data_IF_019372146451
#
_entry.id   IF_019372146451
#
_cell.length_a   1.000
_cell.length_b   1.000
_cell.length_c   1.000
_cell.angle_alpha   90.00
_cell.angle_beta   90.00
_cell.angle_gamma   90.00
#
_symmetry.space_group_name_H-M   'P 1'
#
loop_
_entity.id
_entity.type
_entity.pdbx_description
1 polymer ?
#
# COMPACT_ATOMS: atom_id res chain seq x y z
N UNK A 1 10.42 -13.02 -9.21
CA UNK A 1 10.49 -14.51 -8.59
C UNK A 1 9.74 -14.68 -7.28
N UNK A 2 8.78 -14.87 -6.99
CA UNK A 2 7.96 -15.46 -5.99
C UNK A 2 8.60 -16.67 -4.71
N UNK A 3 8.71 -15.81 -3.75
CA UNK A 3 9.17 -17.01 -2.80
C UNK A 3 7.77 -18.10 -2.16
N UNK A 4 8.21 -19.11 -2.71
CA UNK A 4 7.10 -20.73 -2.24
C UNK A 4 7.31 -21.35 -1.44
N UNK A 5 6.99 -21.70 -0.33
CA UNK A 5 7.26 -22.34 0.80
C UNK A 5 7.18 -24.19 0.72
N UNK A 6 8.09 -25.05 0.31
CA UNK A 6 7.82 -26.28 -0.08
C UNK A 6 8.44 -27.27 1.57
N UNK A 7 7.67 -28.10 1.88
CA UNK A 7 7.93 -28.73 2.91
C UNK A 7 8.74 -30.32 2.14
N UNK A 8 10.10 -30.52 2.66
CA UNK A 8 11.36 -31.55 2.38
C UNK A 8 10.92 -32.40 2.75
N UNK A 9 10.68 -33.92 2.23
CA UNK A 9 10.94 -34.73 2.65
C UNK A 9 12.13 -35.58 1.48
N UNK A 10 12.66 -36.25 2.39
CA UNK A 10 14.16 -36.82 1.79
C UNK A 10 14.00 -37.72 1.39
N UNK A 11 14.89 -38.51 0.01
CA UNK A 11 15.82 -39.74 -0.53
C UNK A 11 16.06 -39.17 -1.72
N UNK A 12 17.65 -40.09 -1.66
CA UNK A 12 18.75 -40.04 -2.14
C UNK A 12 18.43 -40.77 -3.60
N UNK A 13 18.88 -40.43 -4.60
CA UNK A 13 19.85 -41.34 -5.97
C UNK A 13 20.25 -40.52 -7.17
N UNK A 14 21.03 -40.42 -7.59
CA UNK A 14 21.60 -39.17 -8.63
C UNK A 14 21.94 -39.89 -9.97
N UNK A 15 22.06 -38.97 -10.81
CA UNK A 15 22.29 -39.15 -12.29
C UNK A 15 22.94 -37.76 -12.34
N UNK A 16 24.28 -37.13 -13.40
CA UNK A 16 24.71 -36.13 -13.53
C UNK A 16 24.01 -35.46 -14.67
N UNK A 17 23.32 -34.18 -14.69
CA UNK A 17 23.07 -33.13 -15.80
C UNK A 17 23.76 -32.40 -15.49
N UNK A 18 24.33 -31.29 -16.86
CA UNK A 18 24.56 -30.35 -17.60
C UNK A 18 23.72 -29.14 -16.49
N UNK A 19 24.35 -28.60 -15.61
CA UNK A 19 23.75 -27.33 -14.94
C UNK A 19 23.76 -26.24 -15.50
N UNK A 20 23.18 -26.04 -16.22
CA UNK A 20 22.28 -24.79 -16.75
C UNK A 20 22.01 -24.00 -15.69
N UNK A 21 22.34 -22.23 -16.15
CA UNK A 21 22.51 -21.55 -14.91
C UNK A 21 21.82 -21.73 -13.82
N UNK A 22 22.08 -21.60 -12.39
CA UNK A 22 21.56 -22.00 -11.40
C UNK A 22 21.23 -20.77 -10.80
N UNK A 23 19.86 -20.21 -11.48
CA UNK A 23 19.38 -19.30 -10.59
C UNK A 23 19.43 -19.46 -8.94
N UNK A 24 20.45 -19.02 -8.36
CA UNK A 24 21.06 -19.37 -7.19
C UNK A 24 19.85 -18.62 -6.22
N UNK A 25 18.78 -19.74 -5.40
CA UNK A 25 17.80 -19.32 -4.56
C UNK A 25 17.94 -18.66 -3.84
N UNK A 26 17.56 -17.61 -3.67
CA UNK A 26 17.62 -16.85 -2.27
C UNK A 26 17.57 -17.44 -1.04
N UNK A 27 18.64 -17.20 -0.34
CA UNK A 27 19.01 -17.97 1.55
C UNK A 27 17.28 -17.80 1.95
N UNK A 28 16.75 -18.68 2.85
CA UNK A 28 15.21 -18.63 3.57
C UNK A 28 16.29 -17.50 4.54
N UNK A 29 15.68 -16.02 4.63
CA UNK A 29 15.62 -15.63 5.58
C UNK A 29 14.94 -14.82 6.72
N UNK A 30 14.92 -14.69 8.05
CA UNK A 30 14.21 -15.03 9.08
C UNK A 30 13.72 -13.27 9.08
N UNK A 31 13.92 -12.68 7.60
CA UNK A 31 13.42 -11.19 7.77
C UNK A 31 12.45 -10.72 7.20
N UNK A 32 11.27 -9.75 8.01
CA UNK A 32 10.07 -9.32 7.13
C UNK A 32 10.40 -7.91 6.59
N UNK A 33 10.48 -7.13 5.35
CA UNK A 33 10.54 -6.12 5.43
C UNK A 33 8.94 -5.32 4.76
N UNK A 34 8.66 -4.42 5.55
CA UNK A 34 7.34 -3.60 4.57
C UNK A 34 7.98 -2.30 3.62
N UNK A 35 7.81 -2.15 2.93
CA UNK A 35 7.52 -0.81 2.26
C UNK A 35 6.09 -0.37 2.28
N UNK A 36 6.27 0.90 3.20
CA UNK A 36 4.55 1.58 3.23
C UNK A 36 4.39 2.75 3.67
N UNK A 37 3.51 3.81 3.34
CA UNK A 37 2.88 5.13 3.53
C UNK A 37 2.12 5.01 4.60
N UNK A 38 1.94 4.04 5.38
CA UNK A 38 1.03 3.75 6.27
C UNK A 38 2.19 4.07 7.68
N UNK A 39 1.16 4.89 8.67
CA UNK A 39 1.95 6.10 9.82
C UNK A 39 2.55 4.39 10.63
N UNK A 40 3.67 4.81 11.44
CA UNK A 40 4.63 4.09 12.45
C UNK A 40 3.84 3.48 13.53
N UNK A 41 2.61 4.65 13.92
CA UNK A 41 1.74 4.07 14.97
C UNK A 41 0.72 2.87 14.44
N UNK A 42 0.89 2.56 13.41
CA UNK A 42 -0.30 1.19 13.04
C UNK A 42 1.07 0.04 12.39
N UNK A 43 2.01 0.46 11.62
CA UNK A 43 3.19 -0.26 11.12
C UNK A 43 4.16 -1.05 12.38
N UNK A 44 4.33 -0.22 13.55
CA UNK A 44 5.09 -1.11 14.36
C UNK A 44 4.46 -2.06 15.42
N UNK A 45 2.99 -1.33 15.68
CA UNK A 45 2.31 -2.76 16.29
C UNK A 45 1.93 -4.01 15.39
N UNK A 46 1.88 -3.60 14.44
CA UNK A 46 1.56 -4.61 13.28
C UNK A 46 2.24 -5.86 12.78
N UNK A 47 3.50 -5.20 12.87
CA UNK A 47 5.11 -5.77 12.88
C UNK A 47 5.43 -6.37 14.03
N UNK A 48 5.42 -6.07 15.45
CA UNK A 48 5.59 -6.34 16.66
C UNK A 48 4.51 -7.97 16.86
N UNK A 49 3.08 -7.58 16.13
CA UNK A 49 2.09 -8.88 16.60
C UNK A 49 2.53 -9.98 15.85
N UNK A 50 2.82 -9.60 14.38
CA UNK A 50 3.12 -10.41 13.48
C UNK A 50 4.42 -11.62 13.96
N UNK A 51 5.59 -10.92 14.58
CA UNK A 51 6.79 -11.14 14.80
C UNK A 51 6.50 -12.30 16.15
N UNK A 52 5.38 -11.77 17.19
CA UNK A 52 4.93 -12.46 18.52
C UNK A 52 4.32 -13.83 17.85
N UNK A 53 3.48 -13.74 16.24
CA UNK A 53 2.54 -14.45 16.29
C UNK A 53 3.23 -15.76 15.77
N UNK A 54 4.38 -15.10 14.69
CA UNK A 54 5.53 -16.01 13.95
C UNK A 54 5.76 -17.01 14.93
N UNK A 55 6.36 -16.58 15.99
CA UNK A 55 7.48 -16.87 17.44
C UNK A 55 6.48 -18.27 17.57
N UNK A 56 4.87 -18.14 18.38
CA UNK A 56 4.10 -18.75 18.82
C UNK A 56 3.50 -20.21 17.78
N UNK A 57 3.16 -19.65 16.79
CA UNK A 57 2.48 -20.61 15.29
C UNK A 57 3.62 -21.24 14.92
N UNK A 58 4.96 -20.73 14.56
CA UNK A 58 5.62 -21.62 13.62
C UNK A 58 6.94 -21.64 14.56
N UNK A 59 7.34 -21.49 15.55
CA UNK A 59 8.29 -21.48 16.62
C UNK A 59 9.74 -20.38 15.88
N UNK A 60 9.66 -19.36 14.60
CA UNK A 60 9.87 -19.00 14.24
C UNK A 60 10.21 -17.27 14.54
N UNK A 61 11.77 -17.37 15.20
CA UNK A 61 11.85 -15.65 15.59
C UNK A 61 11.99 -14.91 14.18
N UNK A 62 11.30 -14.40 13.95
CA UNK A 62 11.48 -13.07 12.75
C UNK A 62 11.73 -11.57 12.97
N UNK A 63 12.63 -10.68 12.30
CA UNK A 63 13.27 -9.77 12.25
C UNK A 63 12.40 -8.98 11.44
N UNK A 64 11.62 -8.11 12.14
CA UNK A 64 10.65 -6.95 11.77
C UNK A 64 11.14 -5.80 11.48
N UNK A 65 10.68 -5.01 9.97
CA UNK A 65 10.92 -3.30 9.97
C UNK A 65 10.12 -3.31 8.90
N UNK A 66 9.89 -1.46 8.34
CA UNK A 66 9.72 -1.01 7.70
C UNK A 66 10.11 0.03 7.12
N UNK A 67 10.29 0.19 6.12
CA UNK A 67 10.67 1.23 4.72
C UNK A 67 9.02 2.44 4.42
N UNK A 68 9.59 3.81 5.84
CA UNK A 68 8.31 4.93 5.59
C UNK A 68 8.62 5.18 4.06
N UNK A 69 7.65 5.27 3.24
CA UNK A 69 7.61 5.93 2.01
C UNK A 69 6.27 6.44 1.75
N UNK A 70 5.77 7.87 1.15
CA UNK A 70 4.71 7.67 0.62
C UNK A 70 4.47 6.98 -0.84
N UNK A 71 3.31 6.39 -1.39
CA UNK A 71 2.68 5.59 -2.23
C UNK A 71 3.47 5.63 -3.79
N UNK A 72 3.84 6.69 -4.31
CA UNK A 72 4.42 7.63 -5.62
C UNK A 72 5.94 6.86 -4.83
N UNK A 73 6.15 7.65 -4.11
CA UNK A 73 7.83 7.03 -3.81
C UNK A 73 8.43 5.89 -3.36
N UNK A 74 7.63 4.76 -2.96
CA UNK A 74 7.45 3.65 -2.71
C UNK A 74 6.70 2.63 -3.92
N UNK A 75 6.15 3.28 -4.91
CA UNK A 75 6.24 2.57 -6.03
C UNK A 75 7.69 2.98 -6.77
N UNK A 76 7.80 4.18 -6.65
CA UNK A 76 9.11 4.64 -7.33
C UNK A 76 10.53 3.93 -7.23
N UNK A 77 10.68 3.64 -5.92
CA UNK A 77 11.66 2.20 -5.33
C UNK A 77 11.76 1.05 -6.06
N UNK A 78 10.06 0.53 -5.62
CA UNK A 78 9.83 -0.99 -6.14
C UNK A 78 10.03 -0.74 -7.52
N UNK A 79 10.18 -0.05 -8.76
CA UNK A 79 10.58 0.11 -9.86
C UNK A 79 12.03 0.32 -10.13
N UNK A 80 12.85 0.75 -9.47
CA UNK A 80 14.03 1.24 -9.21
C UNK A 80 14.71 -0.43 -8.99
N UNK A 81 14.30 -1.09 -8.06
CA UNK A 81 14.68 -2.65 -7.50
C UNK A 81 14.63 -3.40 -8.78
N UNK A 82 13.74 -3.55 -9.36
CA UNK A 82 13.49 -3.93 -10.84
C UNK A 82 12.97 -5.87 -9.93
N UNK A 83 13.76 -6.64 -10.56
CA UNK A 83 13.87 -7.90 -9.87
C UNK A 83 14.65 -8.58 -8.75
N UNK A 84 15.12 -7.31 -7.82
CA UNK A 84 15.92 -7.21 -6.93
C UNK A 84 14.91 -6.55 -6.01
N UNK A 85 14.48 -6.78 -4.85
CA UNK A 85 13.66 -6.30 -4.04
C UNK A 85 14.33 -6.14 -2.76
N UNK A 86 14.09 -5.03 -2.53
CA UNK A 86 14.64 -4.02 -1.12
C UNK A 86 13.35 -4.57 0.11
N UNK A 87 12.17 -4.60 -0.30
CA UNK A 87 11.16 -5.12 1.08
C UNK A 87 10.40 -6.20 0.11
N UNK A 88 9.45 -7.03 1.33
CA UNK A 88 9.00 -8.20 1.14
C UNK A 88 7.61 -7.80 0.71
N UNK A 89 6.63 -7.06 1.41
CA UNK A 89 5.60 -6.31 1.20
C UNK A 89 5.51 -4.89 0.84
N UNK A 90 4.56 -4.33 -0.21
CA UNK A 90 4.20 -3.36 -0.37
C UNK A 90 3.09 -3.41 0.38
N UNK A 91 2.91 -2.21 1.37
CA UNK A 91 1.09 -1.92 2.15
C UNK A 91 0.60 -0.79 2.39
N UNK A 92 -0.28 -0.53 1.70
CA UNK A 92 -1.03 0.48 2.02
C UNK A 92 -0.53 1.58 0.43
N UNK A 93 -1.52 2.37 0.32
CA UNK A 93 -1.71 3.25 -0.80
C UNK A 93 -2.79 3.21 -1.66
N UNK A 94 -3.11 3.52 -3.32
CA UNK A 94 -4.01 3.67 -3.93
C UNK A 94 -3.90 2.24 -5.17
N UNK A 95 -4.80 1.68 -5.63
CA UNK A 95 -4.37 0.18 -6.32
C UNK A 95 -4.00 0.29 -7.71
N UNK A 96 -4.49 1.86 -8.16
CA UNK A 96 -3.94 1.69 -9.72
C UNK A 96 -2.33 1.46 -9.82
N UNK A 97 -1.40 1.99 -8.99
CA UNK A 97 0.23 1.75 -9.20
C UNK A 97 0.45 0.35 -8.75
N UNK A 98 -0.25 -0.42 -7.32
CA UNK A 98 -0.48 -1.63 -7.58
C UNK A 98 -0.36 -2.61 -8.85
N UNK A 99 -1.54 -2.29 -9.45
CA UNK A 99 -1.84 -2.42 -10.84
C UNK A 99 -0.53 -2.28 -12.08
N UNK A 100 -0.08 -0.82 -12.13
CA UNK A 100 0.88 -0.75 -13.04
C UNK A 100 2.03 -1.93 -12.56
N UNK A 101 2.46 -2.03 -11.22
CA UNK A 101 3.32 -2.98 -10.85
C UNK A 101 3.43 -4.72 -10.97
N UNK A 102 2.08 -4.67 -11.26
CA UNK A 102 1.55 -6.25 -11.54
C UNK A 102 2.09 -6.49 -13.05
N UNK A 103 1.53 -5.28 -13.58
CA UNK A 103 1.81 -5.19 -15.50
C UNK A 103 3.32 -5.26 -16.24
N UNK A 104 4.19 -4.73 -14.80
CA UNK A 104 5.94 -4.48 -15.01
C UNK A 104 5.99 -6.07 -14.13
N UNK A 105 5.32 -6.83 -14.00
CA UNK A 105 5.95 -8.35 -13.26
C UNK A 105 6.76 -8.18 -12.20
N UNK A 106 6.50 -6.58 -11.41
CA UNK A 106 7.37 -6.50 -9.91
C UNK A 106 6.38 -6.89 -8.48
N UNK A 107 5.42 -7.35 -8.54
CA UNK A 107 4.79 -8.02 -7.82
C UNK A 107 4.46 -8.96 -7.96
N UNK A 108 4.19 -10.05 -6.84
CA UNK A 108 3.98 -11.85 -6.74
C UNK A 108 1.72 -11.17 -6.77
N UNK A 109 1.41 -12.42 -7.32
CA UNK A 109 0.35 -12.74 -6.48
C UNK A 109 0.23 -13.14 -5.53
N UNK A 110 -1.00 -12.89 -4.35
CA UNK A 110 -1.10 -12.71 -3.12
C UNK A 110 -1.55 -14.87 -3.17
N UNK A 111 -0.87 -15.28 -2.36
CA UNK A 111 -1.46 -16.61 -1.69
C UNK A 111 -2.11 -16.19 -0.57
N UNK A 112 -3.63 -15.99 -0.30
CA UNK A 112 -4.23 -15.65 0.31
C UNK A 112 -5.47 -16.84 1.02
N UNK A 113 -5.53 -17.59 2.02
CA UNK A 113 -6.30 -18.35 2.15
C UNK A 113 -8.14 -17.68 1.35
N UNK A 114 -8.98 -18.45 1.06
CA UNK A 114 -9.93 -18.36 0.57
C UNK A 114 -10.65 -17.59 1.37
N UNK A 115 -10.72 -17.78 2.57
CA UNK A 115 -11.88 -17.50 3.51
C UNK A 115 -11.58 -16.17 3.46
N UNK A 116 -9.92 -15.39 3.57
CA UNK A 116 -9.91 -14.21 3.52
C UNK A 116 -10.08 -13.30 2.25
N UNK A 117 -9.63 -13.88 0.99
CA UNK A 117 -10.37 -12.85 0.02
C UNK A 117 -11.93 -12.61 -0.35
N UNK A 118 -12.61 -13.98 0.09
CA UNK A 118 -14.11 -14.34 0.05
C UNK A 118 -14.88 -13.26 1.18
N UNK A 119 -14.53 -12.49 2.44
CA UNK A 119 -14.38 -11.81 3.11
C UNK A 119 -14.49 -9.84 2.31
N UNK A 120 -13.60 -9.85 1.57
CA UNK A 120 -13.23 -8.81 0.75
C UNK A 120 -14.44 -8.51 -0.27
N UNK A 121 -15.68 -7.81 -0.15
CA UNK A 121 -16.50 -7.56 -1.26
C UNK A 121 -15.44 -7.20 -2.60
N UNK A 122 -16.07 -7.31 -4.05
CA UNK A 122 -15.17 -7.11 -5.03
C UNK A 122 -15.17 -5.71 -5.39
N UNK A 123 -16.45 -5.16 -5.25
CA UNK A 123 -16.45 -3.26 -5.41
C UNK A 123 -17.54 -2.81 -4.27
N UNK A 124 -17.32 -1.48 -3.94
CA UNK A 124 -18.11 -0.51 -3.50
C UNK A 124 -18.66 0.70 -4.39
N UNK A 125 -19.57 1.38 -3.86
CA UNK A 125 -20.18 2.45 -4.53
C UNK A 125 -20.89 2.24 -5.71
N UNK A 126 -21.78 3.12 -5.94
CA UNK A 126 -22.60 3.28 -7.40
C UNK A 126 -22.58 4.60 -7.44
N UNK A 127 -22.63 4.83 -9.06
CA UNK A 127 -23.21 4.19 -9.81
C UNK A 127 -21.71 3.93 -10.54
N UNK A 128 -20.75 4.02 -10.13
CA UNK A 128 -19.33 4.12 -10.43
C UNK A 128 -18.59 3.09 -9.34
N UNK A 129 -18.64 1.63 -9.25
CA UNK A 129 -18.34 1.15 -8.50
C UNK A 129 -16.56 1.33 -8.28
N UNK A 130 -15.85 1.15 -6.82
CA UNK A 130 -14.00 1.20 -6.71
C UNK A 130 -13.94 0.03 -6.68
N UNK A 131 -13.02 -1.06 -7.32
CA UNK A 131 -12.57 -2.34 -6.76
C UNK A 131 -11.89 -2.34 -5.24
N UNK A 132 -12.54 -3.71 -4.42
CA UNK A 132 -11.43 -3.11 -3.45
C UNK A 132 -10.91 -4.96 -3.17
N UNK A 133 -11.08 -5.42 -4.10
CA UNK A 133 -9.54 -6.22 -4.66
C UNK A 133 -9.34 -6.69 -6.20
N UNK A 134 -7.89 -7.38 -6.32
CA UNK A 134 -7.33 -7.29 -8.03
C UNK A 134 -7.90 -8.66 -8.38
N UNK A 135 -8.74 -8.74 -9.39
CA UNK A 135 -9.38 -9.99 -9.74
C UNK A 135 -8.53 -11.06 -10.29
N UNK A 136 -7.14 -10.04 -10.41
CA UNK A 136 -6.22 -10.79 -11.38
C UNK A 136 -5.34 -11.72 -9.92
N UNK A 137 -5.51 -11.10 -8.58
CA UNK A 137 -4.60 -11.60 -7.47
C UNK A 137 -3.70 -11.04 -6.88
N UNK A 138 -2.98 -9.89 -7.62
CA UNK A 138 -1.94 -9.25 -7.16
C UNK A 138 -2.15 -8.51 -6.27
N UNK A 139 -3.47 -7.29 -5.34
CA UNK A 139 -3.47 -6.65 -4.22
C UNK A 139 -4.97 -7.38 -3.94
N UNK A 140 -5.05 -7.08 -2.42
CA UNK A 140 -6.37 -7.06 -1.81
C UNK A 140 -6.70 -5.65 -1.11
N UNK A 141 -7.43 -4.77 -1.17
CA UNK A 141 -7.96 -3.89 0.00
C UNK A 141 -8.01 -4.63 1.47
N UNK A 142 -7.00 -3.37 2.83
CA UNK A 142 -6.80 -3.85 3.85
C UNK A 142 -7.64 -2.73 5.05
N UNK A 143 -7.78 -1.52 3.69
CA UNK A 143 -8.78 -0.22 4.69
C UNK A 143 -9.58 0.38 3.67
N UNK A 144 -10.44 1.17 3.83
CA UNK A 144 -11.29 2.24 3.59
C UNK A 144 -11.24 3.52 4.55
N UNK A 145 -9.80 3.93 3.74
CA UNK A 145 -9.91 5.54 3.94
C UNK A 145 -10.78 6.42 3.45
N UNK A 146 -11.19 7.68 3.93
CA UNK A 146 -12.45 8.94 3.43
C UNK A 146 -10.98 9.93 3.41
N UNK A 147 -11.62 10.97 2.69
CA UNK A 147 -10.71 11.87 2.74
C UNK A 147 -11.15 12.81 2.61
N UNK A 148 -10.91 14.18 3.31
CA UNK A 148 -11.29 15.19 4.06
C UNK A 148 -9.83 16.17 4.06
N UNK A 149 -10.73 17.32 5.18
CA UNK A 149 -9.59 17.99 5.89
C UNK A 149 -10.02 17.98 6.93
N UNK A 150 -8.65 18.36 8.11
CA UNK A 150 -8.98 18.86 9.40
C UNK A 150 -8.51 20.01 9.76
N UNK A 151 -9.02 20.94 10.66
CA UNK A 151 -9.06 22.72 10.81
C UNK A 151 -8.70 22.22 12.28
N UNK A 152 -8.07 23.73 12.47
CA UNK A 152 -8.27 24.39 14.08
C UNK A 152 -8.89 25.20 14.39
N UNK A 153 -9.89 25.03 15.60
CA UNK A 153 -11.04 25.58 15.11
C UNK A 153 -10.57 26.96 15.84
N UNK A 154 -9.50 27.19 16.50
CA UNK A 154 -8.81 28.36 16.97
C UNK A 154 -8.23 29.21 15.92
N UNK A 155 -7.50 28.72 15.37
CA UNK A 155 -7.16 29.92 13.44
C UNK A 155 -8.09 30.04 13.14
N UNK A 156 -9.50 29.36 12.98
CA UNK A 156 -10.37 29.57 11.97
C UNK A 156 -11.50 30.88 12.64
N UNK A 157 -11.73 30.82 14.30
CA UNK A 157 -12.16 31.84 15.43
C UNK A 157 -11.12 32.87 14.98
N UNK A 158 -9.99 33.20 15.11
CA UNK A 158 -9.65 34.55 15.05
C UNK A 158 -9.32 34.64 14.21
N UNK A 159 -9.36 34.33 12.35
CA UNK A 159 -9.58 35.00 11.56
C UNK A 159 -10.80 35.50 10.94
N UNK A 160 -12.06 35.16 11.83
CA UNK A 160 -13.61 34.90 11.59
C UNK A 160 -14.00 34.55 10.30
N UNK A 161 -13.72 33.25 10.54
CA UNK A 161 -13.89 32.02 8.95
C UNK A 161 -14.57 31.59 9.82
N UNK A 162 -15.96 30.95 8.86
CA UNK A 162 -16.85 29.46 9.90
C UNK A 162 -16.16 28.35 9.44
N UNK A 163 -16.56 27.30 10.15
CA UNK A 163 -16.55 25.76 10.17
C UNK A 163 -16.26 25.84 8.22
N UNK A 164 -15.49 24.68 8.01
CA UNK A 164 -15.69 24.24 6.40
C UNK A 164 -16.43 23.06 6.56
N UNK A 165 -16.76 23.34 5.18
CA UNK A 165 -18.36 22.23 4.85
C UNK A 165 -18.19 21.78 4.06
N UNK A 166 -17.17 22.19 2.94
CA UNK A 166 -16.97 21.45 1.72
C UNK A 166 -15.58 22.18 1.22
N UNK A 167 -14.74 21.92 0.19
CA UNK A 167 -13.96 21.81 -0.17
C UNK A 167 -13.66 23.44 -0.55
N UNK A 168 -15.02 23.85 -1.24
CA UNK A 168 -15.27 25.11 -2.10
C UNK A 168 -14.57 26.53 -0.61
N UNK A 169 -14.98 26.03 0.63
CA UNK A 169 -15.15 27.20 1.66
C UNK A 169 -13.52 27.11 2.31
N UNK A 170 -12.29 26.14 1.08
CA UNK A 170 -11.45 26.48 1.51
C UNK A 170 -11.07 27.48 0.56
N UNK A 171 -11.19 28.26 -0.21
CA UNK A 171 -11.19 29.27 -1.17
C UNK A 171 -11.50 30.65 -0.70
N UNK A 172 -12.04 30.55 0.86
CA UNK A 172 -11.77 32.11 1.35
C UNK A 172 -10.89 32.59 1.51
N UNK A 173 -10.54 33.83 1.19
CA UNK A 173 -9.65 34.61 1.30
C UNK A 173 -8.74 34.61 2.26
N UNK A 174 -9.34 34.78 3.75
CA UNK A 174 -8.73 34.59 4.44
C UNK A 174 -7.91 33.42 5.39
N UNK A 175 -8.26 32.02 4.54
CA UNK A 175 -7.31 31.74 4.65
C UNK A 175 -6.26 31.13 4.28
N UNK A 176 -5.02 32.57 3.37
CA UNK A 176 -4.37 32.66 2.35
C UNK A 176 -3.26 32.73 3.64
N UNK A 177 -2.24 31.41 3.22
CA UNK A 177 -1.25 30.92 3.55
C UNK A 177 -1.55 30.35 5.23
N UNK A 178 -2.85 29.72 5.30
CA UNK A 178 -3.41 28.94 6.64
C UNK A 178 -3.75 27.33 6.13
N UNK A 179 -3.65 27.18 4.78
CA UNK A 179 -3.72 25.38 4.78
C UNK A 179 -2.51 24.75 4.35
N UNK A 180 -2.14 23.48 4.46
CA UNK A 180 -1.00 22.66 3.78
C UNK A 180 -1.81 21.31 2.99
N UNK A 181 -1.14 20.96 2.41
CA UNK A 181 -1.53 19.68 1.72
C UNK A 181 -0.24 19.21 0.94
N UNK A 182 0.13 17.86 1.35
CA UNK A 182 0.84 17.23 0.64
C UNK A 182 1.24 17.26 -1.25
N UNK A 183 2.31 17.41 -1.67
CA UNK A 183 2.42 17.15 -3.28
C UNK A 183 1.31 15.89 -3.55
N UNK A 184 0.80 16.05 -4.15
CA UNK A 184 0.20 14.94 -5.13
C UNK A 184 1.23 14.22 -5.60
N UNK A 185 2.62 14.39 -6.14
CA UNK A 185 3.68 13.74 -6.71
C UNK A 185 4.04 12.60 -5.53
N UNK A 186 3.71 13.22 -4.43
CA UNK A 186 4.39 12.28 -3.18
C UNK A 186 3.61 11.32 -2.37
N UNK A 187 2.03 11.95 -2.36
CA UNK A 187 1.39 11.32 -1.68
C UNK A 187 -0.15 10.95 -2.37
N UNK A 188 -0.49 9.20 -2.28
CA UNK A 188 -1.78 8.79 -3.06
C UNK A 188 -2.31 9.73 -2.17
N UNK A 189 -2.64 9.82 -1.03
CA UNK A 189 -4.13 10.99 -0.18
C UNK A 189 -4.46 12.13 -1.12
N UNK A 190 -3.26 12.96 -1.07
CA UNK A 190 -3.67 14.15 -2.14
C UNK A 190 -4.04 13.53 -3.13
N UNK A 191 -3.15 12.90 -3.91
CA UNK A 191 -3.65 12.69 -5.83
C UNK A 191 -4.88 12.22 -5.90
N UNK A 192 -5.64 11.49 -4.66
CA UNK A 192 -6.60 11.02 -4.45
C UNK A 192 -7.79 11.74 -4.48
N UNK A 193 -7.60 13.12 -3.70
CA UNK A 193 -8.43 14.12 -3.08
C UNK A 193 -8.41 15.22 -4.44
N UNK A 194 -7.41 15.05 -5.36
CA UNK A 194 -7.90 15.85 -6.64
C UNK A 194 -8.45 15.33 -7.43
N UNK A 195 -8.28 13.85 -7.82
CA UNK A 195 -8.99 13.04 -8.42
C UNK A 195 -10.26 12.33 -8.22
N UNK A 196 -11.12 12.73 -6.99
CA UNK A 196 -12.35 13.30 -6.36
C UNK A 196 -13.06 14.14 -6.80
N UNK A 197 -11.96 15.64 -6.88
CA UNK A 197 -12.55 16.85 -6.92
C UNK A 197 -12.90 16.49 -8.30
N UNK A 198 -11.93 16.53 -9.24
CA UNK A 198 -12.33 16.54 -10.58
C UNK A 198 -13.10 15.81 -11.07
N UNK A 199 -13.67 14.51 -11.05
CA UNK A 199 -14.49 13.07 -10.80
C UNK A 199 -15.52 13.98 -10.35
N UNK A 200 -16.11 14.23 -9.57
CA UNK A 200 -17.44 15.28 -8.86
C UNK A 200 -17.59 16.58 -9.88
N UNK A 201 -16.98 17.18 -10.20
CA UNK A 201 -16.92 18.80 -10.63
C UNK A 201 -16.69 18.84 -11.91
N UNK A 202 -15.67 18.22 -12.65
CA UNK A 202 -15.21 18.33 -13.86
C UNK A 202 -14.15 18.79 -13.94
N UNK A 203 -13.82 19.20 -15.00
CA UNK A 203 -11.87 20.14 -15.21
C UNK A 203 -12.38 21.32 -15.09
N UNK A 204 -13.44 22.14 -15.89
CA UNK A 204 -13.75 23.55 -15.42
C UNK A 204 -13.84 23.87 -14.27
N UNK A 205 -15.23 23.30 -13.11
CA UNK A 205 -14.82 23.88 -12.23
C UNK A 205 -14.13 23.03 -10.77
N UNK A 206 -13.12 21.74 -10.92
CA UNK A 206 -12.55 21.25 -10.02
C UNK A 206 -11.02 21.77 -10.25
N UNK A 207 -10.82 23.00 -11.49
CA UNK A 207 -9.48 22.80 -11.45
C UNK A 207 -9.73 24.33 -11.74
#
# INVERSE_FOLDING_TARGET
MIRSLAIATAAFAGFAVVSADAQQSQSIENELVLITPVAKTLTDPALADFAKYAKEKWNITVKTSALAAGTPVAYGRIVEWKGRPGADIFWGGESALFDKLAEQKLVAKLDLPKEVVDAIPESIGKPKPIPLKDPKGFWIGTVLEPYGFVYHPKVLQRLGVPEPKDWDDLLNPKLKGQIAQCAPTRSSSSHATYEVILQRDGDAKGW
#
